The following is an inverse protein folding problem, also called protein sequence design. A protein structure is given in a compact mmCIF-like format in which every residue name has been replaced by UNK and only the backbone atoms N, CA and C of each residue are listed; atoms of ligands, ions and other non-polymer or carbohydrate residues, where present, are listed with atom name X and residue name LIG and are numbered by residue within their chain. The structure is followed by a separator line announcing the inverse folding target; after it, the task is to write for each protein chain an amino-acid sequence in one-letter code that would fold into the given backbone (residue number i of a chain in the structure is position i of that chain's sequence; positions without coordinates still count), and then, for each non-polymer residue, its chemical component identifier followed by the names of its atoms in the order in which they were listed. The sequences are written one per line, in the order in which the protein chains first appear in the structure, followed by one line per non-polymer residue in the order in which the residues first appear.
data_IF_302010346051
#
_entry.id   IF_302010346051
#
_cell.length_a   1.000
_cell.length_b   1.000
_cell.length_c   1.000
_cell.angle_alpha   90.00
_cell.angle_beta   90.00
_cell.angle_gamma   90.00
#
_symmetry.space_group_name_H-M   'P 1'
#
loop_
_entity.id
_entity.type
_entity.pdbx_description
1 polymer ?
#
# COMPACT_ATOMS: atom_id res chain seq x y z
N UNK A 1 -11.50 3.65 -21.28
CA UNK A 1 -10.10 4.03 -21.25
C UNK A 1 -10.00 4.67 -19.68
N UNK A 2 -9.28 4.27 -18.76
CA UNK A 2 -8.75 5.27 -17.64
C UNK A 2 -6.85 5.89 -18.32
N UNK A 3 -6.70 6.11 -17.10
CA UNK A 3 -5.36 6.94 -16.61
C UNK A 3 -4.92 6.92 -15.61
N UNK A 4 -4.01 6.15 -15.86
CA UNK A 4 -3.10 5.64 -14.34
C UNK A 4 -1.84 6.57 -14.11
N UNK A 5 -1.66 6.95 -12.61
CA UNK A 5 -0.65 7.23 -11.96
C UNK A 5 0.09 6.45 -10.81
N UNK A 6 0.89 5.75 -11.14
CA UNK A 6 1.77 4.68 -10.55
C UNK A 6 3.17 4.66 -10.01
N UNK A 7 3.13 5.12 -8.37
CA UNK A 7 4.38 5.28 -7.79
C UNK A 7 5.43 3.68 -7.64
N UNK A 8 6.84 4.01 -8.17
CA UNK A 8 7.69 2.87 -7.82
C UNK A 8 7.30 1.56 -8.58
N UNK A 9 7.23 2.30 -10.10
CA UNK A 9 7.15 0.96 -11.42
C UNK A 9 8.82 0.11 -11.87
N UNK A 10 9.96 0.52 -10.95
CA UNK A 10 10.96 -0.27 -10.90
C UNK A 10 10.39 -1.80 -10.94
N UNK A 11 10.26 -2.19 -10.51
CA UNK A 11 9.37 -3.85 -10.30
C UNK A 11 8.13 -4.13 -9.71
N UNK A 12 8.37 -5.37 -9.53
CA UNK A 12 7.06 -5.96 -8.55
C UNK A 12 5.79 -5.47 -9.35
N UNK A 13 5.12 -5.72 -8.08
CA UNK A 13 3.71 -5.26 -8.65
C UNK A 13 3.15 -3.63 -9.54
N UNK A 14 4.19 -2.76 -9.10
CA UNK A 14 4.23 -1.32 -10.04
C UNK A 14 4.40 -1.82 -11.22
N UNK A 15 5.30 -2.28 -11.66
CA UNK A 15 5.76 -2.44 -13.13
C UNK A 15 4.82 -3.19 -13.71
N UNK A 16 4.36 -4.37 -13.07
CA UNK A 16 3.19 -5.64 -13.25
C UNK A 16 2.06 -4.58 -13.87
N UNK A 17 1.41 -4.05 -13.03
CA UNK A 17 0.35 -3.39 -13.18
C UNK A 17 0.45 -2.24 -14.32
N UNK A 18 1.50 -1.24 -14.62
CA UNK A 18 1.50 -0.52 -15.15
C UNK A 18 1.62 -1.23 -17.06
N UNK A 19 1.94 -2.10 -16.53
CA UNK A 19 2.03 -2.89 -18.12
C UNK A 19 0.97 -3.41 -18.35
N UNK A 20 0.19 -3.95 -17.81
CA UNK A 20 -1.18 -4.97 -17.49
C UNK A 20 -1.78 -3.88 -18.35
N UNK A 21 -1.83 -2.55 -17.36
CA UNK A 21 -3.03 -1.41 -17.51
C UNK A 21 -2.83 -0.95 -19.09
N UNK A 22 -1.75 -0.36 -19.61
CA UNK A 22 -1.05 -0.09 -20.80
C UNK A 22 -1.85 -1.15 -21.85
N UNK A 23 -1.14 -2.16 -22.00
CA UNK A 23 -1.69 -3.38 -22.52
C UNK A 23 -2.95 -3.52 -23.12
N UNK A 24 -4.41 -2.97 -21.82
CA UNK A 24 -5.81 -3.44 -22.44
C UNK A 24 -6.16 -1.93 -22.89
N UNK A 25 -5.34 -1.29 -23.20
CA UNK A 25 -5.69 -0.07 -23.76
C UNK A 25 -5.77 1.30 -23.07
N UNK A 26 -5.22 1.47 -21.42
CA UNK A 26 -5.54 2.66 -20.37
C UNK A 26 -4.01 3.43 -21.07
N UNK A 27 -4.16 4.73 -20.48
CA UNK A 27 -3.35 5.31 -20.21
C UNK A 27 -2.19 5.24 -19.02
N UNK A 28 -1.17 5.27 -18.85
CA UNK A 28 -0.40 5.53 -17.81
C UNK A 28 0.85 6.11 -18.14
N UNK A 29 0.67 6.83 -16.32
CA UNK A 29 2.01 7.67 -15.81
C UNK A 29 3.01 6.49 -15.00
N UNK A 30 3.94 5.94 -15.16
CA UNK A 30 4.71 5.12 -14.35
C UNK A 30 5.81 5.90 -13.98
N UNK A 31 6.11 5.58 -12.35
CA UNK A 31 6.88 6.43 -12.22
C UNK A 31 8.27 5.31 -11.08
N UNK A 32 9.32 6.21 -10.73
CA UNK A 32 10.32 5.51 -10.06
C UNK A 32 11.28 7.00 -9.79
N UNK A 33 12.23 6.28 -8.90
CA UNK A 33 13.33 7.71 -8.14
C UNK A 33 14.25 7.27 -9.38
N UNK A 34 14.72 6.45 -10.04
CA UNK A 34 15.43 6.40 -11.35
C UNK A 34 14.54 5.96 -12.67
N UNK A 35 14.40 7.13 -13.36
CA UNK A 35 13.42 6.96 -14.40
C UNK A 35 14.37 5.99 -14.97
N UNK A 36 15.52 5.93 -15.58
CA UNK A 36 16.15 5.04 -16.77
C UNK A 36 15.52 3.46 -16.49
N UNK A 37 15.80 3.38 -15.29
CA UNK A 37 15.23 1.77 -14.55
C UNK A 37 13.48 0.92 -15.51
N UNK A 38 13.18 2.54 -16.38
CA UNK A 38 11.47 2.03 -16.72
C UNK A 38 11.36 2.88 -17.99
N UNK A 39 12.42 3.34 -18.56
CA UNK A 39 12.25 4.33 -20.15
C UNK A 39 12.13 3.44 -20.78
N UNK A 40 12.62 2.29 -20.66
CA UNK A 40 12.10 1.17 -22.14
C UNK A 40 10.79 0.49 -21.78
N UNK A 41 10.00 0.96 -20.61
CA UNK A 41 8.82 -0.06 -20.90
C UNK A 41 7.75 0.87 -21.95
N UNK A 42 7.99 2.05 -21.76
CA UNK A 42 6.78 3.04 -22.55
C UNK A 42 7.05 2.75 -24.53
N UNK A 43 8.78 2.66 -24.67
CA UNK A 43 8.72 1.99 -25.70
C UNK A 43 7.64 1.51 -26.88
N UNK A 44 7.11 0.62 -26.45
CA UNK A 44 6.20 -0.53 -27.41
C UNK A 44 4.85 0.25 -27.10
N UNK A 45 4.66 1.03 -26.77
CA UNK A 45 2.99 1.83 -26.39
C UNK A 45 2.52 3.27 -27.25
N UNK A 46 3.75 4.35 -27.95
CA UNK A 46 3.33 4.81 -28.76
C UNK A 46 2.74 6.22 -27.78
N UNK A 47 3.42 6.67 -26.83
CA UNK A 47 2.75 7.57 -26.13
C UNK A 47 1.19 7.35 -25.25
N UNK A 48 1.16 6.18 -25.18
CA UNK A 48 0.05 5.73 -24.31
C UNK A 48 0.90 5.65 -23.02
N UNK A 49 1.42 5.57 -22.97
CA UNK A 49 2.81 5.00 -21.24
C UNK A 49 3.65 6.14 -21.61
N UNK A 50 3.69 7.13 -20.17
CA UNK A 50 5.02 8.25 -19.79
C UNK A 50 5.64 7.84 -18.79
N UNK A 51 6.94 7.95 -18.63
CA UNK A 51 8.09 7.69 -17.67
C UNK A 51 7.96 9.15 -16.73
N UNK A 52 7.99 8.89 -15.52
CA UNK A 52 8.66 10.52 -14.46
C UNK A 52 9.30 10.00 -13.75
N UNK A 53 10.70 10.45 -13.51
CA UNK A 53 11.53 10.71 -11.98
C UNK A 53 10.19 10.95 -10.84
N UNK A 54 10.39 10.20 -9.87
CA UNK A 54 9.48 10.25 -8.58
C UNK A 54 10.26 9.70 -7.76
N UNK A 55 10.64 10.56 -6.67
CA UNK A 55 11.20 10.13 -5.19
C UNK A 55 9.61 10.33 -4.16
N UNK A 56 9.59 9.76 -3.75
CA UNK A 56 8.10 9.87 -2.82
C UNK A 56 8.14 10.84 -1.84
N UNK A 57 9.53 10.64 -1.35
CA UNK A 57 9.83 11.64 -0.05
C UNK A 57 9.91 12.98 -0.24
N UNK A 58 9.88 13.19 -1.44
CA UNK A 58 10.11 14.88 -2.23
C UNK A 58 8.42 15.38 -2.73
N UNK A 59 7.97 16.33 -1.57
CA UNK A 59 6.90 16.79 -1.86
C UNK A 59 6.98 17.32 -3.01
N UNK A 60 7.82 18.11 -3.63
CA UNK A 60 8.07 19.08 -4.87
C UNK A 60 8.14 17.98 -5.94
N UNK A 61 8.91 16.76 -6.13
CA UNK A 61 8.80 15.65 -6.98
C UNK A 61 8.06 15.47 -7.24
N UNK A 62 6.70 15.11 -6.41
CA UNK A 62 5.47 14.72 -6.40
C UNK A 62 4.38 15.91 -6.91
N UNK A 63 4.60 16.84 -6.29
CA UNK A 63 3.81 18.09 -7.21
C UNK A 63 4.10 18.27 -8.86
N UNK A 64 5.33 18.11 -9.34
CA UNK A 64 5.83 18.25 -10.26
C UNK A 64 5.85 16.50 -11.46
N UNK A 65 5.58 15.99 -10.83
CA UNK A 65 4.96 14.86 -11.40
C UNK A 65 3.60 14.28 -11.81
N UNK A 66 3.03 15.00 -10.28
CA UNK A 66 1.41 15.00 -11.08
C UNK A 66 0.73 16.24 -11.88
N UNK A 67 2.09 17.53 -11.73
CA UNK A 67 1.52 18.34 -12.95
C UNK A 67 1.67 18.30 -14.36
N UNK A 68 2.61 17.38 -14.27
CA UNK A 68 3.19 16.62 -15.47
C UNK A 68 2.25 15.88 -16.09
N UNK A 69 1.55 14.64 -15.28
CA UNK A 69 0.40 14.21 -15.67
C UNK A 69 -0.55 14.49 -16.40
N UNK A 70 -1.19 15.27 -15.33
CA UNK A 70 -2.02 16.23 -15.96
C UNK A 70 -1.62 16.82 -17.19
N UNK A 71 -0.39 17.82 -17.54
CA UNK A 71 -0.55 18.65 -18.83
C UNK A 71 -0.11 17.43 -19.76
N UNK A 72 0.12 16.05 -19.88
CA UNK A 72 -0.12 15.35 -20.59
C UNK A 72 -0.96 14.41 -21.29
N UNK A 73 -1.84 14.02 -20.24
CA UNK A 73 -3.00 13.23 -20.46
C UNK A 73 -4.04 14.49 -19.86
N UNK A 74 -4.31 15.76 -19.43
CA UNK A 74 -5.45 16.01 -19.42
C UNK A 74 -6.11 15.63 -17.32
N UNK A 75 -4.78 14.85 -16.85
CA UNK A 75 -5.24 14.45 -15.77
C UNK A 75 -5.29 12.61 -15.34
N UNK A 76 -5.42 12.43 -14.58
CA UNK A 76 -5.80 10.71 -13.93
C UNK A 76 -7.05 10.61 -13.61
N UNK A 77 -7.41 9.18 -13.72
CA UNK A 77 -8.61 8.71 -13.17
C UNK A 77 -8.21 7.86 -11.89
N UNK A 78 -7.13 7.13 -11.48
CA UNK A 78 -6.52 6.80 -10.56
C UNK A 78 -5.32 6.68 -9.81
N UNK A 79 -4.95 6.81 -9.43
CA UNK A 79 -4.19 7.09 -7.96
C UNK A 79 -3.25 5.50 -7.82
N UNK A 80 -2.33 5.18 -7.67
CA UNK A 80 -1.38 3.95 -7.81
C UNK A 80 -0.47 4.20 -6.11
N UNK A 81 -0.54 4.39 -4.98
CA UNK A 81 0.75 4.40 -4.20
C UNK A 81 0.84 3.13 -4.16
N UNK A 82 1.92 2.47 -4.93
CA UNK A 82 2.62 1.23 -4.70
C UNK A 82 4.30 1.52 -3.90
N UNK A 83 4.73 2.52 -4.46
CA UNK A 83 6.28 2.87 -3.69
C UNK A 83 6.15 2.36 -2.58
N UNK A 84 7.15 1.34 -2.12
CA UNK A 84 7.43 0.71 -0.69
C UNK A 84 8.72 -0.44 -0.90
N UNK A 85 9.28 -0.25 0.31
CA UNK A 85 9.85 -1.36 1.12
C UNK A 85 9.73 -1.53 2.12
N UNK A 86 10.33 -2.96 3.16
CA UNK A 86 10.57 -3.39 4.09
C UNK A 86 11.37 -3.52 4.69
N UNK A 87 11.65 -3.56 6.07
CA UNK A 87 12.84 -4.03 7.05
C UNK A 87 12.58 -4.85 7.55
N UNK A 88 12.84 -6.38 8.12
CA UNK A 88 12.51 -7.54 9.48
C UNK A 88 13.75 -7.33 9.83
N UNK A 89 13.26 -7.23 11.25
CA UNK A 89 14.09 -7.52 12.29
C UNK A 89 13.18 -7.32 13.81
N UNK A 90 13.59 -8.12 14.64
CA UNK A 90 13.01 -7.76 16.29
C UNK A 90 12.83 -5.87 16.29
N UNK A 91 12.30 -5.11 16.93
CA UNK A 91 12.36 -4.14 17.49
C UNK A 91 13.29 -3.20 18.04
N UNK A 92 13.60 -3.63 18.64
CA UNK A 92 15.30 -4.03 19.30
C UNK A 92 16.42 -3.99 18.31
N UNK A 93 16.39 -5.08 17.25
CA UNK A 93 17.42 -4.87 16.04
C UNK A 93 17.64 -3.74 14.86
N UNK A 94 16.29 -2.73 15.11
CA UNK A 94 16.39 -1.73 13.62
C UNK A 94 16.81 -0.53 14.37
N UNK A 95 18.10 0.10 14.11
CA UNK A 95 18.06 1.39 14.14
C UNK A 95 16.79 2.63 13.33
N UNK A 96 17.07 3.37 14.21
CA UNK A 96 16.54 5.08 13.47
C UNK A 96 16.81 5.14 11.85
N UNK A 97 18.03 4.72 11.49
CA UNK A 97 18.58 5.09 10.40
C UNK A 97 18.26 4.04 9.31
N UNK A 98 17.51 2.87 10.01
CA UNK A 98 17.26 2.16 8.67
C UNK A 98 15.97 2.00 9.03
N UNK A 99 15.00 2.19 9.85
CA UNK A 99 13.56 2.03 10.08
C UNK A 99 12.81 3.88 9.47
N UNK A 100 13.49 4.66 9.86
CA UNK A 100 12.83 6.15 9.57
C UNK A 100 12.71 6.30 7.94
N UNK A 101 13.82 5.83 7.06
CA UNK A 101 13.79 6.05 6.13
C UNK A 101 12.50 5.25 5.30
N UNK A 102 12.07 3.68 5.82
CA UNK A 102 11.53 3.25 5.67
C UNK A 102 9.77 3.84 5.50
N UNK A 103 9.68 4.42 6.60
CA UNK A 103 8.42 5.07 7.03
C UNK A 103 8.51 6.50 6.10
N UNK A 104 9.37 7.29 6.02
CA UNK A 104 9.44 8.04 4.92
C UNK A 104 8.84 7.48 3.60
N UNK A 105 8.87 6.49 2.94
CA UNK A 105 8.75 5.87 2.19
C UNK A 105 7.19 5.45 1.81
N UNK A 106 6.97 4.16 2.70
CA UNK A 106 5.77 3.99 2.70
C UNK A 106 4.47 4.34 3.44
N UNK A 107 4.53 5.78 4.13
CA UNK A 107 3.99 6.61 5.03
C UNK A 107 3.90 7.54 4.60
N UNK A 108 4.59 8.66 4.53
CA UNK A 108 4.99 9.86 4.35
C UNK A 108 5.39 10.08 2.77
N UNK A 109 5.41 9.44 2.06
CA UNK A 109 5.40 9.12 0.55
C UNK A 109 4.18 8.86 -0.14
N UNK A 110 3.45 8.30 0.35
CA UNK A 110 2.10 8.18 -0.48
C UNK A 110 1.11 9.27 0.56
N UNK A 111 1.03 9.99 1.39
CA UNK A 111 0.51 11.22 2.13
C UNK A 111 0.67 12.57 1.08
N UNK A 112 1.99 12.35 0.77
CA UNK A 112 2.30 13.47 -0.21
C UNK A 112 2.21 13.32 -1.70
N UNK A 113 2.15 11.98 -2.08
CA UNK A 113 1.65 11.48 -3.19
C UNK A 113 -0.63 11.61 -3.56
N UNK A 114 -0.85 11.59 -2.42
CA UNK A 114 -2.23 11.42 -2.43
C UNK A 114 -2.30 13.10 -2.46
N UNK A 115 -1.60 13.70 -1.62
CA UNK A 115 -1.80 15.66 -1.30
C UNK A 115 -1.91 16.43 -2.65
N UNK A 116 -1.09 16.08 -3.26
CA UNK A 116 -0.56 16.13 -4.82
C UNK A 116 -1.88 16.26 -5.81
N UNK A 117 -2.05 14.83 -5.33
CA UNK A 117 -3.06 14.16 -6.46
C UNK A 117 -4.39 14.81 -6.02
N UNK A 118 -4.69 14.68 -5.20
CA UNK A 118 -6.40 15.29 -4.44
C UNK A 118 -7.10 16.58 -5.24
N UNK A 119 -6.52 17.88 -5.30
CA UNK A 119 -6.69 18.61 -6.05
C UNK A 119 -7.04 18.61 -7.35
N UNK A 120 -6.53 17.81 -8.44
CA UNK A 120 -7.28 16.99 -9.52
C UNK A 120 -8.21 15.78 -9.06
N UNK A 121 -8.11 14.70 -7.87
CA UNK A 121 -9.20 14.02 -8.18
C UNK A 121 -10.30 14.74 -8.13
N UNK A 122 -10.28 15.48 -6.93
CA UNK A 122 -12.05 16.36 -6.65
C UNK A 122 -12.38 16.73 -7.71
N UNK A 123 -12.26 17.42 -9.12
CA UNK A 123 -13.28 17.69 -9.83
C UNK A 123 -13.22 16.60 -10.57
N UNK A 124 -12.27 15.34 -10.77
CA UNK A 124 -13.13 14.42 -11.90
C UNK A 124 -13.62 13.02 -10.97
N UNK A 125 -13.46 12.79 -9.60
CA UNK A 125 -13.56 12.03 -9.31
C UNK A 125 -11.98 10.87 -9.08
N UNK A 126 -12.58 9.48 -9.15
CA UNK A 126 -11.48 8.68 -9.63
C UNK A 126 -11.47 7.55 -8.28
N UNK A 127 -10.36 7.01 -8.17
CA UNK A 127 -10.28 5.68 -7.70
C UNK A 127 -8.30 6.01 -6.84
N UNK A 128 -8.39 5.88 -5.73
CA UNK A 128 -6.86 5.64 -4.86
C UNK A 128 -6.88 4.73 -4.75
N UNK A 129 -5.34 3.63 -5.13
CA UNK A 129 -4.96 2.58 -4.58
C UNK A 129 -4.27 2.48 -3.91
N UNK A 130 -4.35 2.07 -2.43
CA UNK A 130 -2.97 2.17 -1.27
C UNK A 130 -2.56 0.48 -1.46
N UNK A 131 -0.87 0.58 -2.26
CA UNK A 131 -0.62 -0.64 -1.66
C UNK A 131 -0.41 -0.98 0.31
N UNK A 132 -1.11 -1.70 0.57
CA UNK A 132 -0.68 -2.60 1.96
C UNK A 132 -0.25 -3.53 2.33
N UNK A 133 -0.33 -4.79 2.72
CA UNK A 133 0.08 -6.04 2.59
C UNK A 133 -1.07 -6.75 3.85
N UNK A 134 -1.19 -8.13 3.86
CA UNK A 134 -1.08 -8.88 4.83
C UNK A 134 -0.61 -8.46 6.03
N UNK A 135 0.35 -7.77 6.67
CA UNK A 135 1.24 -7.27 6.99
C UNK A 135 0.25 -5.80 7.91
N UNK A 136 -0.07 -5.00 7.31
CA UNK A 136 -1.18 -4.22 7.67
C UNK A 136 -2.53 -4.77 8.27
N UNK A 137 -2.71 -5.76 8.08
CA UNK A 137 -3.66 -6.65 8.89
C UNK A 137 -3.46 -6.62 10.32
N UNK A 138 -2.43 -7.74 10.34
CA UNK A 138 -1.79 -8.10 11.19
C UNK A 138 -0.46 -8.44 11.92
N UNK A 139 0.25 -7.82 12.79
CA UNK A 139 1.11 -8.04 13.14
C UNK A 139 2.03 -9.43 13.56
N UNK A 140 3.50 -9.20 13.15
CA UNK A 140 4.07 -10.54 13.69
C UNK A 140 5.54 -10.43 14.24
N UNK A 141 6.12 -11.10 14.73
CA UNK A 141 7.42 -10.96 14.64
C UNK A 141 8.54 -11.07 14.40
N UNK A 142 9.36 -9.88 14.05
CA UNK A 142 10.59 -9.83 12.98
C UNK A 142 10.40 -8.91 11.90
N UNK A 143 9.13 -8.57 12.46
CA UNK A 143 8.30 -7.75 11.04
C UNK A 143 7.78 -6.28 11.87
N UNK A 144 8.06 -5.95 13.14
CA UNK A 144 7.33 -5.22 13.42
C UNK A 144 7.46 -3.47 13.18
N UNK A 145 8.37 -3.46 12.46
CA UNK A 145 8.69 -2.06 11.78
C UNK A 145 7.24 -1.57 10.29
N UNK A 146 7.60 -2.76 9.85
CA UNK A 146 7.42 -3.29 8.19
C UNK A 146 5.60 -3.66 8.86
N UNK A 147 5.12 -3.95 10.08
CA UNK A 147 4.26 -3.94 10.36
C UNK A 147 3.81 -2.33 10.65
N UNK A 148 4.06 -1.72 11.36
CA UNK A 148 3.63 -0.62 11.58
C UNK A 148 3.57 0.04 10.54
N UNK A 149 4.63 0.66 9.92
CA UNK A 149 4.51 1.38 8.51
C UNK A 149 2.96 0.76 7.44
N UNK A 150 2.12 -0.26 7.50
CA UNK A 150 1.88 -0.86 6.67
C UNK A 150 0.44 -1.01 7.68
N UNK A 151 0.11 -0.76 8.97
CA UNK A 151 -0.85 -0.17 9.52
C UNK A 151 -1.03 1.42 9.69
N UNK A 152 -0.45 1.95 9.41
CA UNK A 152 -0.57 3.14 9.40
C UNK A 152 -1.21 3.50 7.69
N UNK A 153 -1.28 3.11 6.71
CA UNK A 153 -1.59 2.36 5.54
C UNK A 153 -3.26 2.36 5.60
N UNK A 154 -3.17 1.84 6.64
CA UNK A 154 -4.77 1.29 6.48
C UNK A 154 -5.11 2.23 7.62
N UNK A 155 -5.00 2.83 8.29
CA UNK A 155 -5.89 4.11 9.26
C UNK A 155 -5.76 5.28 8.20
N UNK A 156 -4.85 5.33 7.50
CA UNK A 156 -5.02 6.62 6.48
C UNK A 156 -5.93 6.31 5.36
N UNK A 157 -5.87 5.49 4.78
CA UNK A 157 -7.11 4.61 4.05
C UNK A 157 -8.45 4.85 4.01
N UNK A 158 -8.56 4.27 5.44
CA UNK A 158 -9.89 4.46 5.89
C UNK A 158 -10.10 5.50 6.09
N UNK A 159 -9.15 6.52 6.94
CA UNK A 159 -9.96 7.87 7.06
C UNK A 159 -10.31 8.76 5.67
N UNK A 160 -9.46 8.03 4.60
CA UNK A 160 -9.61 9.19 3.23
C UNK A 160 -10.71 8.55 2.62
N UNK A 161 -11.44 7.50 2.94
CA UNK A 161 -13.16 6.95 2.09
C UNK A 161 -13.40 7.87 3.03
N UNK A 162 -14.02 8.45 4.04
CA UNK A 162 -15.07 9.22 4.49
C UNK A 162 -14.25 10.54 3.89
N UNK A 163 -13.88 10.98 4.26
CA UNK A 163 -13.15 12.16 3.41
C UNK A 163 -13.29 12.73 2.07
N UNK A 164 -13.15 11.81 1.38
CA UNK A 164 -13.08 11.45 -0.16
C UNK A 164 -14.50 11.00 -1.04
N UNK A 165 -15.70 10.51 -0.52
CA UNK A 165 -17.04 10.25 -0.58
C UNK A 165 -17.71 11.38 -1.20
N UNK A 166 -17.23 12.32 -0.56
CA UNK A 166 -18.40 13.81 -1.19
C UNK A 166 -17.90 14.63 -2.09
N UNK A 167 -16.87 14.01 -2.69
CA UNK A 167 -15.83 14.12 -4.07
C UNK A 167 -16.10 13.11 -5.13
N UNK A 168 -16.76 11.58 -4.78
CA UNK A 168 -16.30 10.76 -5.58
C UNK A 168 -15.65 9.92 -5.98
N UNK A 169 -14.58 10.26 -5.01
CA UNK A 169 -12.80 9.73 -5.18
C UNK A 169 -13.44 8.29 -4.03
N UNK A 170 -13.02 7.21 -4.65
CA UNK A 170 -13.12 5.77 -3.91
C UNK A 170 -11.48 5.40 -3.59
N UNK A 171 -11.62 4.89 -2.62
CA UNK A 171 -10.25 3.79 -2.03
C UNK A 171 -10.34 2.65 -2.07
N UNK A 172 -9.00 2.11 -2.16
CA UNK A 172 -9.05 0.92 -2.12
C UNK A 172 -7.60 0.22 -1.38
N UNK A 173 -7.94 -0.38 -0.51
CA UNK A 173 -6.77 -1.00 0.09
C UNK A 173 -6.03 -2.48 -0.40
N UNK A 174 -4.97 -2.35 -1.23
CA UNK A 174 -4.98 -4.01 -1.71
C UNK A 174 -3.65 -4.43 -0.49
N UNK A 175 -3.78 -5.79 0.15
CA UNK A 175 -3.47 -6.29 0.73
C UNK A 175 -3.07 -7.67 0.45
N UNK A 176 -1.40 -7.38 -0.03
CA UNK A 176 -1.02 -8.97 -0.32
C UNK A 176 -0.58 -10.18 0.55
N UNK A 177 -0.67 -10.75 0.18
CA UNK A 177 0.16 -12.08 0.79
C UNK A 177 0.84 -12.79 0.24
N UNK A 178 1.85 -13.26 0.42
CA UNK A 178 3.13 -13.41 -0.45
C UNK A 178 3.04 -14.02 -1.88
N UNK A 179 3.47 -12.76 -2.66
CA UNK A 179 3.49 -13.03 -4.26
C UNK A 179 4.67 -13.25 -4.61
N UNK A 180 4.70 -13.96 -5.49
CA UNK A 180 6.50 -14.26 -6.28
C UNK A 180 7.12 -12.83 -7.25
N UNK A 181 7.40 -12.10 -6.34
CA UNK A 181 7.64 -10.58 -6.98
C UNK A 181 9.03 -10.49 -6.11
N UNK A 182 9.99 -9.28 -6.87
CA UNK A 182 11.18 -8.96 -6.59
C UNK A 182 11.27 -8.38 -5.08
N UNK A 183 10.28 -8.93 -4.24
CA UNK A 183 9.97 -7.61 -3.33
C UNK A 183 10.86 -8.64 -1.65
N UNK A 184 11.17 -9.81 -1.45
CA UNK A 184 11.44 -10.33 -0.65
C UNK A 184 13.31 -10.23 -1.01
N UNK A 185 13.24 -10.20 -2.38
CA UNK A 185 14.99 -9.90 -2.83
C UNK A 185 15.80 -8.73 -2.53
N UNK A 186 14.78 -8.18 -3.21
CA UNK A 186 15.48 -6.37 -3.46
C UNK A 186 14.93 -5.35 -2.44
N UNK A 187 13.05 -6.18 -2.06
CA UNK A 187 12.69 -4.89 -1.57
C UNK A 187 12.66 -4.82 0.39
N UNK A 188 13.13 -6.07 0.25
CA UNK A 188 13.37 -6.00 1.94
C UNK A 188 14.91 -6.02 2.41
N UNK A 189 15.35 -5.01 3.35
CA UNK A 189 16.09 -5.49 4.27
C UNK A 189 16.06 -6.10 5.58
N UNK A 190 17.33 -6.57 6.48
CA UNK A 190 17.25 -7.33 7.48
C UNK A 190 17.79 -5.97 7.96
N UNK A 191 17.49 -5.92 9.21
CA UNK A 191 18.27 -5.31 10.07
C UNK A 191 19.73 -5.83 10.50
N UNK A 192 20.93 -4.70 10.54
CA UNK A 192 22.27 -4.88 10.81
C UNK A 192 22.61 -5.32 12.05
N UNK A 193 22.18 -5.58 13.04
CA UNK A 193 21.79 -5.67 14.25
C UNK A 193 21.72 -6.70 14.97
N UNK A 194 21.78 -7.66 14.25
CA UNK A 194 20.82 -9.29 14.47
C UNK A 194 21.59 -9.45 15.94
N UNK A 195 20.47 -9.92 17.21
CA UNK A 195 20.56 -10.47 18.46
C UNK A 195 20.11 -11.67 18.57
N UNK A 196 20.70 -12.84 19.24
CA UNK A 196 21.02 -14.40 19.28
C UNK A 196 19.07 -14.34 19.86
N UNK A 197 19.16 -13.32 20.87
CA UNK A 197 17.38 -13.58 21.74
C UNK A 197 16.83 -13.60 20.50
N UNK A 198 16.71 -12.52 20.24
CA UNK A 198 15.11 -13.06 18.55
C UNK A 198 15.50 -13.68 17.49
N UNK A 199 16.73 -15.10 17.46
CA UNK A 199 16.56 -16.14 16.43
C UNK A 199 15.50 -16.50 16.14
N UNK A 200 14.10 -16.67 16.81
CA UNK A 200 13.06 -18.12 16.62
C UNK A 200 12.47 -16.57 16.39
N UNK A 201 12.44 -15.42 16.26
CA UNK A 201 11.56 -14.65 15.32
C UNK A 201 11.81 -14.07 14.10
N UNK A 202 13.24 -14.03 13.84
CA UNK A 202 13.84 -13.81 13.11
C UNK A 202 13.37 -14.11 11.33
N UNK A 203 12.64 -13.24 10.57
CA UNK A 203 12.65 -13.48 9.23
C UNK A 203 13.45 -13.79 8.18
N UNK A 204 14.83 -13.40 8.65
CA UNK A 204 16.11 -13.62 8.10
C UNK A 204 15.87 -15.25 6.75
N UNK A 205 15.68 -16.10 8.01
CA UNK A 205 15.38 -17.97 7.19
C UNK A 205 14.05 -17.75 6.20
N UNK A 206 13.16 -16.79 6.96
CA UNK A 206 12.11 -17.00 5.75
C UNK A 206 12.33 -16.24 4.40
N UNK A 207 13.00 -14.98 4.50
CA UNK A 207 13.21 -14.29 3.33
C UNK A 207 14.36 -15.47 2.25
N UNK A 208 15.17 -16.08 2.87
CA UNK A 208 16.05 -16.98 2.44
C UNK A 208 15.89 -18.33 1.93
N UNK A 209 14.40 -18.47 2.06
CA UNK A 209 13.75 -19.90 2.08
C UNK A 209 12.69 -19.48 1.08
N UNK A 210 12.58 -17.96 1.08
CA UNK A 210 10.92 -17.59 0.08
C UNK A 210 11.35 -17.01 -0.80
N UNK A 211 12.36 -16.43 -1.09
CA UNK A 211 12.56 -15.59 -2.14
C UNK A 211 12.95 -16.27 -3.42
N UNK A 212 11.71 -16.20 -4.39
CA UNK A 212 11.19 -16.60 -5.58
C UNK A 212 10.40 -17.76 -5.46
N UNK A 213 10.22 -18.19 -3.97
CA UNK A 213 9.54 -19.72 -4.25
C UNK A 213 8.08 -19.11 -3.68
N UNK A 214 7.48 -17.97 -3.57
CA UNK A 214 6.33 -17.26 -2.89
C UNK A 214 5.19 -18.25 -4.32
N UNK A 215 4.22 -18.66 -2.98
CA UNK A 215 3.51 -19.49 -4.03
C UNK A 215 1.52 -18.53 -4.59
N UNK A 216 1.80 -16.89 -4.54
CA UNK A 216 1.07 -16.29 -4.91
C UNK A 216 1.75 -15.85 -6.48
N UNK A 217 1.17 -15.55 -7.36
CA UNK A 217 0.90 -15.43 -8.77
C UNK A 217 0.82 -13.57 -8.84
N UNK A 218 1.89 -12.90 -9.13
CA UNK A 218 1.28 -11.56 -9.38
C UNK A 218 0.85 -10.70 -10.29
N UNK A 219 0.82 -11.74 -11.91
CA UNK A 219 -0.29 -11.19 -12.87
C UNK A 219 -1.44 -11.68 -12.74
N UNK A 220 -2.33 -13.11 -11.71
CA UNK A 220 -3.13 -12.97 -11.44
C UNK A 220 -4.21 -12.26 -9.98
N UNK A 221 -2.70 -11.35 -9.30
CA UNK A 221 -3.23 -10.73 -8.49
C UNK A 221 -3.35 -9.10 -9.59
N UNK A 222 -2.59 -8.84 -10.23
CA UNK A 222 -2.93 -7.46 -11.23
C UNK A 222 -4.00 -7.76 -11.52
N UNK A 223 -4.48 -8.78 -12.15
CA UNK A 223 -6.26 -8.87 -12.88
C UNK A 223 -6.68 -8.50 -11.78
N UNK A 224 -6.76 -9.14 -10.42
CA UNK A 224 -7.50 -8.74 -9.56
C UNK A 224 -7.80 -7.10 -9.45
N UNK A 225 -6.45 -6.06 -9.19
CA UNK A 225 -6.49 -5.02 -8.68
C UNK A 225 -7.15 -4.31 -9.85
N UNK A 226 -7.12 -4.51 -11.23
CA UNK A 226 -7.79 -4.33 -12.81
C UNK A 226 -9.37 -3.91 -12.20
N UNK A 227 -9.43 -5.46 -12.31
CA UNK A 227 -11.41 -6.05 -11.90
C UNK A 227 -12.07 -4.99 -10.59
N UNK A 228 -10.89 -5.09 -9.56
CA UNK A 228 -11.90 -4.20 -8.51
C UNK A 228 -11.56 -2.49 -8.83
N UNK A 229 -10.68 -2.16 -9.50
CA UNK A 229 -10.79 -0.43 -9.95
C UNK A 229 -12.06 -0.45 -11.30
N UNK A 230 -12.42 -1.37 -11.54
CA UNK A 230 -13.39 -1.12 -12.61
C UNK A 230 -14.52 -1.50 -12.31
N UNK A 231 -14.92 -2.46 -11.03
CA UNK A 231 -16.09 -2.67 -10.26
C UNK A 231 -16.76 -1.22 -9.56
N UNK A 232 -18.01 -1.20 -9.97
CA UNK A 232 -19.28 -0.24 -8.74
C UNK A 232 -19.06 -0.22 -7.42
N UNK A 233 -19.14 -1.46 -7.04
CA UNK A 233 -19.02 -2.65 -5.90
C UNK A 233 -18.20 -2.92 -5.03
N UNK A 234 -16.53 -2.14 -5.51
CA UNK A 234 -15.16 -2.59 -5.00
C UNK A 234 -15.23 -2.57 -3.57
N UNK A 235 -15.02 -3.60 -2.62
CA UNK A 235 -14.78 -3.65 -1.14
C UNK A 235 -13.66 -2.43 -1.14
N UNK A 236 -13.29 -1.86 -0.05
CA UNK A 236 -12.70 -0.78 0.90
C UNK A 236 -11.32 -2.10 1.05
N UNK A 237 -11.28 -3.15 1.47
CA UNK A 237 -10.29 -4.18 1.66
C UNK A 237 -10.22 -4.96 0.63
N UNK A 238 -9.26 -5.73 -0.21
CA UNK A 238 -8.73 -6.39 -0.92
C UNK A 238 -8.07 -6.74 -0.74
N UNK A 239 -8.11 -8.29 0.37
CA UNK A 239 -6.49 -9.32 0.80
C UNK A 239 -6.82 -9.79 -0.25
N UNK A 240 -5.69 -10.00 -0.75
CA UNK A 240 -4.85 -10.73 -2.14
C UNK A 240 -4.45 -12.26 -1.42
N UNK A 241 -4.68 -13.38 -1.84
CA UNK A 241 -4.42 -14.62 -1.80
C UNK A 241 -4.84 -15.43 -0.47
N UNK A 242 -4.55 -16.64 -0.42
CA UNK A 242 -5.04 -17.44 0.39
C UNK A 242 -4.58 -17.31 2.04
N UNK A 243 -3.32 -16.67 1.43
CA UNK A 243 -2.50 -16.74 3.21
C UNK A 243 -3.31 -15.42 3.85
N UNK A 244 -3.09 -14.03 2.89
CA UNK A 244 -4.03 -12.62 3.21
C UNK A 244 -5.07 -13.09 3.95
N UNK A 245 -5.94 -13.84 3.37
CA UNK A 245 -7.02 -13.79 4.32
C UNK A 245 -7.01 -14.71 5.34
N UNK A 246 -6.46 -15.67 5.51
CA UNK A 246 -6.57 -16.41 6.51
C UNK A 246 -6.07 -15.65 7.73
N UNK A 247 -4.78 -14.64 7.34
CA UNK A 247 -4.75 -13.56 8.72
C UNK A 247 -5.27 -12.91 9.12
N UNK A 248 -6.44 -12.18 7.66
CA UNK A 248 -7.29 -11.40 8.16
C UNK A 248 -8.77 -12.45 9.03
N UNK A 249 -9.21 -13.12 8.79
CA UNK A 249 -9.79 -14.38 9.66
C UNK A 249 -9.38 -14.31 10.91
N UNK A 250 -8.09 -14.69 11.21
CA UNK A 250 -7.29 -15.28 12.33
C UNK A 250 -7.63 -13.68 13.03
N UNK A 251 -7.13 -12.78 12.50
CA UNK A 251 -6.83 -11.17 13.41
C UNK A 251 -8.48 -11.03 13.51
N UNK A 252 -9.51 -10.92 12.72
CA UNK A 252 -10.46 -10.50 13.18
C UNK A 252 -11.36 -11.50 14.15
N UNK A 253 -11.15 -12.74 13.80
CA UNK A 253 -11.32 -14.13 15.24
C UNK A 253 -10.79 -13.65 16.24
N UNK A 254 -9.60 -13.80 16.66
CA UNK A 254 -8.93 -13.20 18.25
C UNK A 254 -9.28 -11.36 18.84
N UNK A 255 -9.09 -10.48 18.28
CA UNK A 255 -9.84 -9.47 17.91
C UNK A 255 -11.30 -9.54 18.69
N UNK A 256 -11.91 -10.11 18.33
CA UNK A 256 -13.49 -10.07 18.38
C UNK A 256 -13.19 -11.29 20.22
N UNK A 257 -12.94 -12.20 20.37
CA UNK A 257 -12.60 -12.97 21.32
C UNK A 257 -12.18 -12.16 22.58
N UNK A 258 -10.85 -11.21 22.38
CA UNK A 258 -10.86 -10.39 23.42
C UNK A 258 -11.90 -9.38 23.54
N UNK A 259 -12.65 -8.67 22.75
CA UNK A 259 -13.34 -7.89 23.12
C UNK A 259 -14.70 -8.70 23.73
N UNK A 260 -15.02 -9.43 23.57
CA UNK A 260 -16.34 -10.81 24.38
C UNK A 260 -15.55 -10.93 25.51
N UNK A 261 -14.24 -11.02 25.96
CA UNK A 261 -13.75 -11.90 27.16
C UNK A 261 -13.91 -10.80 28.26
N UNK A 262 -13.96 -9.39 27.79
CA UNK A 262 -13.58 -8.31 28.53
C UNK A 262 -14.61 -7.18 28.27
N UNK A 263 -16.07 -7.53 27.69
CA UNK A 263 -16.59 -6.67 27.37
C UNK A 263 -18.03 -6.03 28.90
N UNK A 264 -17.65 -6.74 29.91
CA UNK A 264 -18.29 -6.01 30.93
C UNK A 264 -17.48 -5.06 31.44
N UNK A 265 -16.26 -5.52 31.42
CA UNK A 265 -15.52 -4.48 32.31
C UNK A 265 -15.11 -3.47 31.56
N UNK A 266 -15.00 -3.33 29.95
CA UNK A 266 -14.62 -2.37 29.70
C UNK A 266 -15.52 -1.02 28.92
N UNK A 267 -16.83 -1.89 28.84
CA UNK A 267 -18.47 -1.44 28.61
C UNK A 267 -18.26 -0.20 29.81
N UNK A 268 -18.62 -0.55 31.31
CA UNK A 268 -18.23 -0.11 32.77
C UNK A 268 -17.07 1.38 33.06
N UNK A 269 -17.00 1.80 31.44
CA UNK A 269 -15.69 2.87 32.02
C UNK A 269 -16.40 4.25 31.81
N UNK A 270 -17.89 4.49 31.28
CA UNK A 270 -18.45 5.51 31.52
C UNK A 270 -18.74 6.54 32.79
N UNK A 271 -18.97 7.45 32.55
CA UNK A 271 -19.65 8.27 33.70
C UNK A 271 -20.87 7.63 34.24
N UNK A 272 -21.03 7.53 35.31
CA UNK A 272 -22.59 7.13 35.89
C UNK A 272 -23.69 8.01 35.54
N UNK A 273 -23.56 9.27 34.99
CA UNK A 273 -24.47 10.37 34.13
C UNK A 273 -23.87 10.66 33.01
N UNK A 274 -23.71 9.55 31.84
CA UNK A 274 -22.92 10.11 30.62
C UNK A 274 -23.80 11.35 30.35
N UNK A 275 -22.76 12.22 29.87
CA UNK A 275 -23.51 13.46 28.73
C UNK A 275 -23.39 13.17 27.33
N UNK A 276 -24.55 12.60 27.09
CA UNK A 276 -25.18 12.44 25.48
C UNK A 276 -24.06 12.21 24.39
N UNK A 277 -22.72 11.88 24.37
CA UNK A 277 -22.22 11.49 22.91
C UNK A 277 -22.97 10.30 22.60
N UNK A 278 -23.59 10.67 21.73
CA UNK A 278 -24.11 9.14 20.45
C UNK A 278 -23.26 8.22 20.30
N UNK A 279 -23.06 6.96 20.79
CA UNK A 279 -22.19 6.55 20.21
C UNK A 279 -22.28 5.83 18.43
N UNK A 280 -23.48 6.27 18.00
CA UNK A 280 -23.37 6.22 16.36
C UNK A 280 -22.47 7.62 15.74
N UNK A 281 -22.03 8.44 16.56
CA UNK A 281 -21.54 9.64 16.10
C UNK A 281 -19.94 9.79 15.60
N UNK A 282 -19.41 8.59 15.94
CA UNK A 282 -18.15 8.30 16.16
C UNK A 282 -17.91 7.33 14.54
#
# INVERSE_FOLDING_TARGET
MKTWFITGCSSGFGRRLALAAVQRGDQVIATARRVETIEQMAEPFGGRMITLPLDVTDAAAAQAAVAKAVETFGGFDVLVNNAGYGLFGAIEEGTPEEYRPMFEVNVFGLIETTRAALPFLRRSGGTIVNMSSGAGIAGGGGGGYYNAAKFAVEGISEALTGELAPFGIRVLIVEPGPFRTDFLGRSITIAANEMPEYAASSRKHYRETNDGNQAGDPDKAIAVILQAVDADDAPLHLPLGPVAHAIAERKLAAFRSDIDAWRDVTIATDFDQPRGLDPSSV
#
